data_IF_842101352052
#
_entry.id   IF_842101352052
#
_cell.length_a   1.000
_cell.length_b   1.000
_cell.length_c   1.000
_cell.angle_alpha   90.00
_cell.angle_beta   90.00
_cell.angle_gamma   90.00
#
_symmetry.space_group_name_H-M   'P 1'
#
loop_
_entity.id
_entity.type
_entity.pdbx_description
1 polymer ?
#
# COMPACT_ATOMS: atom_id res chain seq x y z
N UNK A 1 28.42 14.41 6.35
CA UNK A 1 27.48 13.35 6.22
C UNK A 1 26.39 13.61 7.00
N UNK A 2 25.30 13.95 6.25
CA UNK A 2 23.97 13.95 6.44
C UNK A 2 23.42 12.13 7.11
N UNK A 3 23.30 12.06 8.54
CA UNK A 3 22.76 10.73 8.86
C UNK A 3 21.14 11.00 9.41
N UNK A 4 20.70 12.05 7.73
CA UNK A 4 19.00 11.56 7.84
C UNK A 4 18.58 10.44 8.10
N UNK A 5 17.96 9.62 8.77
CA UNK A 5 17.38 8.74 8.36
C UNK A 5 15.89 9.00 8.23
N UNK A 6 15.48 8.56 6.32
CA UNK A 6 14.30 9.13 6.17
C UNK A 6 13.10 8.24 7.43
N UNK A 7 11.98 9.22 7.75
CA UNK A 7 11.93 7.84 8.96
C UNK A 7 10.95 7.66 7.98
N UNK A 8 10.60 6.18 7.76
CA UNK A 8 9.89 5.03 7.16
C UNK A 8 8.58 5.69 7.49
N UNK A 9 7.66 5.88 6.54
CA UNK A 9 6.18 6.30 6.60
C UNK A 9 5.25 5.17 7.44
N UNK A 10 4.60 5.47 8.59
CA UNK A 10 3.80 4.08 8.89
C UNK A 10 2.60 3.84 7.97
N UNK A 11 2.35 4.94 7.22
CA UNK A 11 0.93 4.92 6.60
C UNK A 11 1.56 5.63 4.88
N UNK A 12 0.35 5.00 3.83
CA UNK A 12 0.94 5.80 3.07
C UNK A 12 -0.45 5.87 2.14
N UNK A 13 -1.12 6.76 1.10
CA UNK A 13 -2.25 6.70 0.45
C UNK A 13 -2.21 5.72 -0.83
N UNK A 14 -3.06 5.43 -1.35
CA UNK A 14 -3.08 4.36 -2.61
C UNK A 14 -1.65 5.16 -3.75
N UNK A 15 -2.14 6.40 -4.05
CA UNK A 15 -1.30 7.17 -5.03
C UNK A 15 -0.11 6.60 -4.49
N UNK A 16 0.68 6.81 -3.39
CA UNK A 16 2.11 6.90 -2.76
C UNK A 16 2.30 5.34 -3.44
N UNK A 17 1.09 4.41 -2.70
CA UNK A 17 1.40 2.76 -3.27
C UNK A 17 1.53 2.55 -4.23
N UNK A 18 0.68 3.28 -5.72
CA UNK A 18 0.71 2.86 -6.93
C UNK A 18 2.18 3.70 -7.10
N UNK A 19 2.88 4.59 -7.09
CA UNK A 19 4.18 5.40 -7.13
C UNK A 19 4.94 4.07 -7.21
N UNK A 20 4.96 3.45 -5.56
CA UNK A 20 5.94 3.27 -5.17
C UNK A 20 6.90 1.55 -5.39
N UNK A 21 5.72 0.74 -5.79
CA UNK A 21 5.37 -0.38 -6.04
C UNK A 21 5.50 -0.74 -7.59
N UNK A 22 5.22 0.65 -8.58
CA UNK A 22 5.44 0.84 -9.98
C UNK A 22 4.09 -0.25 -10.85
N UNK A 23 2.81 0.40 -9.91
CA UNK A 23 1.48 -0.15 -10.14
C UNK A 23 0.67 0.89 -10.55
N UNK A 24 -0.39 0.62 -12.04
CA UNK A 24 -1.38 1.90 -12.45
C UNK A 24 -2.17 1.75 -11.21
N UNK A 25 -2.26 3.54 -11.29
CA UNK A 25 -3.57 4.06 -9.86
C UNK A 25 -4.71 3.31 -10.00
N UNK A 26 -5.11 2.74 -11.52
CA UNK A 26 -6.81 2.03 -10.95
C UNK A 26 -6.17 0.39 -10.87
N UNK A 27 -5.23 -0.19 -10.99
CA UNK A 27 -5.14 -1.63 -10.48
C UNK A 27 -4.59 -1.22 -9.02
N UNK A 28 -4.13 -0.38 -8.77
CA UNK A 28 -4.03 0.20 -7.29
C UNK A 28 -4.76 0.15 -6.12
N UNK A 29 -5.93 0.78 -6.85
CA UNK A 29 -7.39 0.75 -6.27
C UNK A 29 -8.18 -0.51 -6.50
N UNK A 30 -8.03 -1.24 -7.10
CA UNK A 30 -8.65 -2.93 -7.55
C UNK A 30 -8.08 -3.62 -5.76
N UNK A 31 -6.30 -3.89 -6.20
CA UNK A 31 -5.77 -4.26 -5.42
C UNK A 31 -5.93 -3.92 -3.82
N UNK A 32 -6.30 -2.60 -3.22
CA UNK A 32 -6.28 -1.60 -2.41
C UNK A 32 -7.96 -2.07 -2.11
N UNK A 33 -8.53 -2.42 -2.74
CA UNK A 33 -10.14 -2.97 -2.60
C UNK A 33 -10.36 -4.51 -2.19
N UNK A 34 -9.28 -5.00 -2.37
CA UNK A 34 -8.94 -6.94 -2.18
C UNK A 34 -9.38 -7.04 -0.99
N UNK A 35 -10.63 -7.97 -0.66
CA UNK A 35 -10.81 -8.79 0.91
C UNK A 35 -9.26 -8.49 1.47
N UNK A 36 -8.84 -8.37 3.11
CA UNK A 36 -7.81 -8.49 4.08
C UNK A 36 -6.88 -7.43 3.54
N UNK A 37 -6.97 -6.54 2.71
CA UNK A 37 -5.95 -5.55 2.22
C UNK A 37 -5.40 -4.63 3.43
N UNK A 38 -4.08 -4.89 3.80
CA UNK A 38 -3.87 -3.79 5.18
C UNK A 38 -3.80 -2.77 4.87
N UNK A 39 -5.19 -1.59 5.34
CA UNK A 39 -6.01 -0.83 5.13
C UNK A 39 -6.91 -0.12 5.96
N UNK A 40 -6.65 1.10 6.10
CA UNK A 40 -7.65 1.70 7.34
C UNK A 40 -8.41 2.26 6.55
N UNK A 41 -10.30 2.60 6.56
CA UNK A 41 -10.60 4.13 6.05
C UNK A 41 -10.82 4.95 7.05
N UNK A 42 -10.81 5.92 6.71
CA UNK A 42 -10.93 7.30 7.31
C UNK A 42 -12.18 8.16 6.92
N UNK A 43 -13.31 7.49 6.88
CA UNK A 43 -14.31 8.14 6.15
C UNK A 43 -13.78 7.90 4.50
N UNK A 44 -14.20 9.29 3.94
CA UNK A 44 -13.53 8.84 2.54
C UNK A 44 -12.11 8.83 1.93
N UNK A 45 -10.83 8.40 3.13
CA UNK A 45 -9.58 8.44 2.95
C UNK A 45 -9.20 7.23 3.00
N UNK A 46 -8.63 6.92 2.44
CA UNK A 46 -8.02 5.20 2.68
C UNK A 46 -6.24 5.41 3.27
N UNK A 47 -5.92 4.68 4.22
CA UNK A 47 -4.81 4.64 4.24
C UNK A 47 -4.08 3.46 4.92
N UNK A 48 -2.90 3.47 3.95
CA UNK A 48 -2.38 1.75 3.80
C UNK A 48 -1.45 1.45 4.82
N UNK A 49 -1.29 0.29 5.71
CA UNK A 49 -0.25 0.25 6.45
C UNK A 49 0.87 -0.22 5.66
N UNK A 50 1.92 0.60 5.57
CA UNK A 50 3.22 0.63 4.90
C UNK A 50 3.99 -1.35 5.17
N UNK A 51 3.81 -0.96 6.45
CA UNK A 51 4.73 -2.24 7.34
C UNK A 51 3.87 -3.71 6.58
N UNK A 52 2.75 -3.77 5.97
CA UNK A 52 2.44 -5.10 5.93
C UNK A 52 1.65 -5.19 4.47
N UNK A 53 2.07 -4.64 3.73
CA UNK A 53 1.47 -4.57 2.31
C UNK A 53 2.49 -5.27 1.96
N UNK A 54 3.76 -5.46 1.97
CA UNK A 54 4.94 -7.16 1.26
C UNK A 54 4.25 -7.83 1.71
N UNK A 55 4.44 -8.42 3.00
CA UNK A 55 3.34 -9.78 3.49
C UNK A 55 2.04 -10.25 3.02
N UNK A 56 1.44 -9.38 2.76
CA UNK A 56 -0.39 -9.27 2.01
C UNK A 56 0.16 -9.84 0.57
N UNK A 57 1.00 -9.06 -0.10
CA UNK A 57 1.47 -9.22 -1.69
C UNK A 57 1.99 -10.62 -1.58
N UNK A 58 3.00 -10.69 -0.77
CA UNK A 58 3.54 -12.82 -0.95
C UNK A 58 2.30 -13.42 -0.40
N UNK A 59 1.36 -13.81 0.26
CA UNK A 59 0.06 -14.31 0.32
C UNK A 59 -0.66 -14.63 -0.58
N UNK A 60 -0.28 -13.51 -1.81
CA UNK A 60 -1.11 -13.02 -2.46
C UNK A 60 -0.32 -13.58 -4.24
N UNK A 61 0.70 -14.01 -4.34
CA UNK A 61 1.05 -14.13 -5.35
C UNK A 61 0.30 -15.38 -5.81
N UNK A 62 0.02 -15.16 -7.49
CA UNK A 62 -0.71 -16.21 -8.32
C UNK A 62 -2.16 -15.77 -8.31
N UNK A 63 -3.19 -14.83 -7.46
CA UNK A 63 -4.16 -14.48 -7.26
C UNK A 63 -4.40 -13.39 -8.38
N UNK A 64 -5.56 -13.32 -8.86
CA UNK A 64 -6.44 -12.03 -9.71
C UNK A 64 -7.10 -11.28 -8.95
N UNK A 65 -6.98 -9.81 -9.19
CA UNK A 65 -7.87 -9.12 -8.47
C UNK A 65 -8.99 -8.42 -8.88
#
# INVERSE_FOLDING_TARGET
MNYGKEEEKKTMRVKEFAEEYGIGINSAYEIVNAEGFPKIRLGRKILIIASRVDEWLDNNIGNSF
#
